data_IF_755008615665
#
_entry.id   IF_755008615665
#
_cell.length_a   1.000
_cell.length_b   1.000
_cell.length_c   1.000
_cell.angle_alpha   90.00
_cell.angle_beta   90.00
_cell.angle_gamma   90.00
#
_symmetry.space_group_name_H-M   'P 1'
#
loop_
_entity.id
_entity.type
_entity.pdbx_description
1 polymer ?
#
# COMPACT_ATOMS: atom_id res chain seq x y z
N UNK A 1 -7.68 21.15 -15.82
CA UNK A 1 -6.67 20.23 -14.90
C UNK A 1 -5.31 19.70 -16.50
N UNK A 2 -5.59 20.30 -17.40
CA UNK A 2 -4.22 19.94 -18.36
C UNK A 2 -3.26 20.80 -18.07
N UNK A 3 -3.01 21.66 -17.62
CA UNK A 3 -2.13 22.86 -16.99
C UNK A 3 -1.22 22.48 -16.03
N UNK A 4 -1.55 21.11 -15.05
CA UNK A 4 -0.74 21.25 -13.99
C UNK A 4 0.01 20.21 -14.18
N UNK A 5 0.00 19.16 -14.93
CA UNK A 5 0.55 18.09 -15.16
C UNK A 5 2.36 18.18 -15.79
N UNK A 6 2.50 19.74 -16.11
CA UNK A 6 4.50 20.39 -16.35
C UNK A 6 4.50 20.42 -14.98
N UNK A 7 4.37 20.96 -13.65
CA UNK A 7 4.11 21.36 -12.82
C UNK A 7 5.12 20.34 -11.79
N UNK A 8 6.04 20.62 -10.88
CA UNK A 8 6.16 19.37 -10.04
C UNK A 8 5.73 18.98 -8.89
N UNK A 9 5.79 17.85 -8.88
CA UNK A 9 5.12 17.46 -7.51
C UNK A 9 4.86 18.23 -6.45
N UNK A 10 6.15 18.48 -6.01
CA UNK A 10 6.22 19.46 -5.16
C UNK A 10 6.14 20.75 -4.78
N UNK A 11 4.93 21.49 -5.97
CA UNK A 11 4.04 22.00 -5.51
C UNK A 11 3.00 22.30 -6.23
N UNK A 12 2.71 20.82 -7.29
CA UNK A 12 1.45 20.52 -7.64
C UNK A 12 0.38 20.19 -6.24
N UNK A 13 1.11 19.41 -5.67
CA UNK A 13 0.29 18.68 -4.49
C UNK A 13 -0.30 19.14 -3.57
N UNK A 14 0.94 20.36 -2.58
CA UNK A 14 -0.07 21.49 -1.93
C UNK A 14 -1.33 22.05 -2.84
N UNK A 15 -0.82 22.64 -3.91
CA UNK A 15 -2.23 23.21 -4.80
C UNK A 15 -3.13 22.35 -4.80
N UNK A 16 -3.19 21.01 -5.32
CA UNK A 16 -4.60 20.65 -5.31
C UNK A 16 -5.09 20.07 -4.04
N UNK A 17 -4.17 19.65 -2.91
CA UNK A 17 -4.89 19.42 -1.66
C UNK A 17 -5.87 20.99 -1.23
N UNK A 18 -4.84 22.15 -1.55
CA UNK A 18 -5.84 23.47 -1.10
C UNK A 18 -6.89 23.80 -1.75
N UNK A 19 -6.91 23.52 -2.98
CA UNK A 19 -7.97 23.45 -4.06
C UNK A 19 -9.11 22.22 -3.73
N UNK A 20 -8.72 21.31 -3.66
CA UNK A 20 -10.24 20.62 -3.10
C UNK A 20 -10.39 20.73 -1.66
N UNK A 21 -9.69 20.66 -1.22
CA UNK A 21 -10.52 21.33 0.58
C UNK A 21 -11.76 22.48 0.43
N UNK A 22 -10.38 23.81 -0.22
CA UNK A 22 -11.26 25.14 -0.64
C UNK A 22 -12.51 24.41 -0.99
N UNK A 23 -13.20 23.64 -2.22
CA UNK A 23 -13.57 23.34 -2.72
C UNK A 23 -14.69 22.86 -2.63
N UNK A 24 -14.22 21.70 -1.23
CA UNK A 24 -14.76 20.90 -0.18
C UNK A 24 -15.66 21.76 0.48
N UNK A 25 -15.32 22.67 0.87
CA UNK A 25 -15.48 23.69 2.24
C UNK A 25 -16.67 24.24 1.44
N UNK A 26 -16.64 25.39 -0.04
CA UNK A 26 -17.79 25.69 -0.47
C UNK A 26 -18.78 24.74 -0.71
N UNK A 27 -18.76 23.85 -0.82
CA UNK A 27 -19.67 22.88 -1.50
C UNK A 27 -20.45 22.39 0.11
N UNK A 28 -19.50 21.61 1.11
CA UNK A 28 -20.17 21.19 2.10
C UNK A 28 -21.27 22.09 3.19
N UNK A 29 -21.63 23.33 2.82
CA UNK A 29 -22.46 24.48 3.40
C UNK A 29 -23.98 23.64 3.92
N UNK A 30 -24.44 22.34 3.07
CA UNK A 30 -25.14 21.88 3.41
C UNK A 30 -25.22 20.47 3.96
N UNK A 31 -24.12 20.08 4.31
CA UNK A 31 -23.88 18.85 4.27
C UNK A 31 -23.56 19.11 6.00
N UNK A 32 -23.94 17.26 6.63
CA UNK A 32 -23.81 17.30 7.98
C UNK A 32 -22.67 16.63 8.15
N UNK A 33 -21.71 16.50 9.01
CA UNK A 33 -21.04 16.21 9.71
C UNK A 33 -21.22 14.24 10.12
N UNK A 34 -20.60 13.32 10.18
CA UNK A 34 -21.05 12.12 10.72
C UNK A 34 -21.58 12.09 12.26
N UNK A 35 -20.74 12.87 12.80
CA UNK A 35 -21.31 12.73 14.08
C UNK A 35 -22.79 13.49 14.31
N UNK A 36 -23.38 14.07 13.19
CA UNK A 36 -25.14 14.55 13.32
C UNK A 36 -25.42 13.83 12.50
N UNK A 37 -25.19 13.19 11.71
CA UNK A 37 -25.71 12.31 10.92
C UNK A 37 -26.73 10.96 11.24
N UNK A 38 -27.71 11.00 10.55
CA UNK A 38 -28.90 9.61 11.40
C UNK A 38 -28.66 8.83 10.13
N UNK A 39 -27.68 7.70 9.59
CA UNK A 39 -27.45 6.59 8.35
C UNK A 39 -28.92 5.73 9.25
N UNK A 40 -29.49 5.17 7.72
CA UNK A 40 -30.65 4.28 7.67
C UNK A 40 -29.97 2.77 6.94
N UNK A 41 -30.50 2.01 7.06
CA UNK A 41 -30.47 0.31 6.72
C UNK A 41 -30.80 0.51 5.22
N UNK A 42 -29.87 -0.27 4.25
CA UNK A 42 -29.83 0.03 3.01
C UNK A 42 -28.50 -1.05 2.37
N UNK A 43 -28.34 -0.68 0.99
CA UNK A 43 -27.03 -1.28 0.50
C UNK A 43 -25.80 -0.75 0.85
N UNK A 44 -24.77 -1.65 0.59
CA UNK A 44 -23.48 -1.95 0.89
C UNK A 44 -22.87 -1.00 -0.30
N UNK A 45 -22.31 0.09 -0.85
CA UNK A 45 -21.50 0.22 -2.02
C UNK A 45 -19.82 0.84 -1.41
N UNK A 46 -19.40 -0.21 -2.13
CA UNK A 46 -18.09 -0.43 -2.20
C UNK A 46 -17.17 0.73 -2.89
N UNK A 47 -16.47 1.95 -2.89
CA UNK A 47 -15.70 2.55 -4.02
C UNK A 47 -14.40 2.47 -3.95
N UNK A 48 -13.69 2.15 -5.08
CA UNK A 48 -12.41 1.89 -5.09
C UNK A 48 -12.26 2.69 -6.87
N UNK A 49 -10.53 2.52 -6.66
CA UNK A 49 -10.30 2.21 -7.91
C UNK A 49 -10.05 0.77 -8.88
N UNK A 50 -11.09 0.64 -9.08
CA UNK A 50 -11.15 -0.84 -9.79
C UNK A 50 -10.01 -1.01 -10.81
N UNK A 51 -10.11 -0.19 -11.82
CA UNK A 51 -9.33 -0.54 -13.21
C UNK A 51 -8.12 0.15 -13.14
N UNK A 52 -7.21 0.32 -11.69
CA UNK A 52 -6.04 1.14 -11.38
C UNK A 52 -5.01 -0.31 -11.44
N UNK A 53 -3.49 -0.05 -11.56
CA UNK A 53 -2.37 -1.10 -11.40
C UNK A 53 -1.79 0.26 -10.38
N UNK A 54 -2.40 0.33 -9.50
CA UNK A 54 -1.71 1.15 -7.32
C UNK A 54 -1.61 -0.01 -6.47
N UNK A 55 -1.01 0.26 -6.10
CA UNK A 55 -1.19 -0.44 -4.42
C UNK A 55 -2.50 0.02 -3.78
N UNK A 56 -2.98 0.90 -3.78
CA UNK A 56 -4.06 1.51 -3.24
C UNK A 56 -5.59 0.97 -4.31
N UNK A 57 -5.35 0.88 -5.82
CA UNK A 57 -6.42 -0.14 -6.14
C UNK A 57 -6.61 -1.41 -5.56
N UNK A 58 -5.07 -2.16 -5.48
CA UNK A 58 -5.07 -3.27 -5.18
C UNK A 58 -5.50 -3.75 -3.78
N UNK A 59 -5.47 -2.58 -2.98
CA UNK A 59 -6.04 -2.65 -1.91
C UNK A 59 -7.73 -2.74 -1.41
N UNK A 60 -8.27 -1.72 -2.59
CA UNK A 60 -9.54 -1.62 -2.90
C UNK A 60 -10.25 -2.53 -3.04
N UNK A 61 -9.23 -3.57 -4.04
CA UNK A 61 -9.70 -4.97 -4.65
C UNK A 61 -9.70 -6.05 -3.56
N UNK A 62 -8.91 -6.24 -3.05
CA UNK A 62 -8.67 -7.36 -1.94
C UNK A 62 -9.67 -7.04 -0.41
N UNK A 63 -10.39 -5.05 -0.45
CA UNK A 63 -11.22 -5.26 0.65
C UNK A 63 -12.41 -5.27 0.06
N UNK A 64 -13.10 -5.07 -1.66
CA UNK A 64 -14.02 -5.73 -2.21
C UNK A 64 -14.25 -7.50 -1.64
N UNK A 65 -13.02 -8.33 -1.91
CA UNK A 65 -12.76 -9.23 -2.18
C UNK A 65 -13.14 -9.63 -0.77
N UNK A 66 -12.70 -9.44 0.17
CA UNK A 66 -12.55 -9.65 1.62
C UNK A 66 -14.56 -9.50 2.25
N UNK A 67 -15.26 -8.44 1.70
CA UNK A 67 -16.40 -7.87 2.05
C UNK A 67 -17.41 -9.25 1.74
N UNK A 68 -17.51 -10.16 0.29
CA UNK A 68 -17.50 -10.52 -0.51
C UNK A 68 -17.30 -11.77 -0.17
N UNK A 69 -15.81 -12.36 0.92
CA UNK A 69 -16.10 -13.62 1.52
C UNK A 69 -16.58 -13.55 2.56
N UNK A 70 -16.86 -12.50 3.16
CA UNK A 70 -17.71 -12.19 4.53
C UNK A 70 -18.91 -12.61 4.42
N UNK A 71 -19.91 -12.51 2.80
CA UNK A 71 -20.73 -12.51 3.06
C UNK A 71 -21.95 -11.97 3.00
N UNK A 72 -21.53 -10.49 2.63
CA UNK A 72 -21.76 -9.20 1.91
C UNK A 72 -22.24 -9.43 0.79
N UNK A 73 -23.19 -8.41 0.35
CA UNK A 73 -23.63 -8.16 -1.04
C UNK A 73 -23.28 -6.80 -1.27
N UNK A 74 -22.25 -6.77 -2.00
CA UNK A 74 -22.05 -5.38 -2.63
C UNK A 74 -22.05 -4.53 -3.86
N UNK A 75 -22.64 -3.64 -3.96
CA UNK A 75 -22.03 -2.44 -4.99
C UNK A 75 -20.84 -2.08 -5.45
N UNK A 76 -20.20 -2.16 -6.26
CA UNK A 76 -18.69 -2.16 -7.26
C UNK A 76 -19.10 -0.66 -7.62
N UNK A 77 -18.15 0.08 -6.88
CA UNK A 77 -18.43 1.73 -7.46
C UNK A 77 -16.96 2.02 -7.79
N UNK A 78 -16.32 2.73 -9.25
CA UNK A 78 -15.44 2.58 -9.34
C UNK A 78 -14.98 4.27 -9.30
N UNK A 79 -14.34 4.57 -8.25
CA UNK A 79 -13.76 6.09 -8.21
C UNK A 79 -13.51 6.74 -8.96
N UNK A 80 -12.80 6.18 -10.30
CA UNK A 80 -12.14 6.99 -11.47
C UNK A 80 -13.43 7.61 -11.95
N UNK A 81 -14.65 7.64 -12.11
CA UNK A 81 -15.81 8.36 -12.97
C UNK A 81 -16.31 9.44 -11.76
N UNK A 82 -15.83 9.96 -10.54
CA UNK A 82 -16.13 10.72 -9.60
C UNK A 82 -15.30 12.19 -10.16
N UNK A 83 -13.97 11.86 -10.58
CA UNK A 83 -12.89 12.63 -11.08
C UNK A 83 -13.71 14.03 -12.28
N UNK A 84 -14.22 13.65 -13.14
CA UNK A 84 -14.88 14.19 -14.23
C UNK A 84 -16.10 14.86 -13.66
N UNK A 85 -16.63 14.33 -12.30
CA UNK A 85 -17.91 14.76 -12.13
C UNK A 85 -17.62 15.63 -10.50
N UNK A 86 -16.56 15.83 -10.25
CA UNK A 86 -16.94 16.49 -8.63
C UNK A 86 -16.97 17.81 -8.58
N UNK A 87 -16.37 18.60 -10.16
CA UNK A 87 -16.80 19.86 -9.61
C UNK A 87 -18.01 20.47 -10.05
N UNK A 88 -18.87 19.96 -10.97
CA UNK A 88 -20.02 20.36 -11.19
C UNK A 88 -21.29 19.74 -10.23
N UNK A 89 -20.60 18.18 -9.67
CA UNK A 89 -21.56 17.09 -8.72
C UNK A 89 -22.90 16.86 -9.25
N UNK A 90 -23.70 16.41 -8.28
CA UNK A 90 -25.03 16.05 -8.68
C UNK A 90 -25.24 14.45 -9.21
N UNK A 91 -24.25 13.71 -9.44
CA UNK A 91 -24.43 12.14 -9.85
C UNK A 91 -24.61 11.20 -8.91
N UNK A 92 -25.47 10.67 -9.21
CA UNK A 92 -26.91 9.38 -8.25
C UNK A 92 -25.25 8.54 -7.55
N UNK A 93 -24.83 8.61 -6.53
CA UNK A 93 -24.35 7.44 -5.54
C UNK A 93 -25.29 6.02 -5.83
N UNK A 94 -24.72 5.06 -6.65
CA UNK A 94 -25.65 3.98 -6.28
C UNK A 94 -26.08 3.27 -5.19
N UNK A 95 -27.72 2.76 -5.45
CA UNK A 95 -28.11 1.87 -4.76
C UNK A 95 -28.50 3.02 -2.97
N UNK A 96 -29.12 2.68 -2.05
CA UNK A 96 -29.98 3.62 -0.79
C UNK A 96 -29.94 3.30 0.37
N UNK A 97 -29.29 4.40 1.30
CA UNK A 97 -28.65 4.25 2.29
C UNK A 97 -27.85 3.29 2.66
N UNK A 98 -27.88 2.58 4.08
CA UNK A 98 -26.92 1.47 4.11
C UNK A 98 -25.06 1.74 4.15
N UNK A 99 -24.45 1.21 3.93
CA UNK A 99 -23.52 1.78 4.00
C UNK A 99 -22.25 2.64 2.35
N UNK A 100 -21.44 3.01 2.85
CA UNK A 100 -20.48 3.27 1.82
C UNK A 100 -19.40 3.04 2.25
N UNK A 101 -18.32 2.58 1.44
CA UNK A 101 -17.40 2.03 2.29
C UNK A 101 -16.06 2.93 0.73
N UNK A 102 -15.00 3.61 1.30
CA UNK A 102 -14.46 4.36 0.31
C UNK A 102 -12.91 4.07 0.59
N UNK A 103 -12.55 3.04 -0.29
CA UNK A 103 -10.90 2.91 -0.31
C UNK A 103 -10.33 3.80 -0.96
N UNK A 104 -10.04 4.73 -0.25
CA UNK A 104 -8.89 6.06 -1.03
C UNK A 104 -8.17 6.94 0.41
N UNK A 105 -7.74 7.64 -0.16
CA UNK A 105 -7.46 8.81 1.00
C UNK A 105 -8.07 10.07 1.18
N UNK A 106 -8.00 10.69 2.26
CA UNK A 106 -8.81 12.08 2.34
C UNK A 106 -9.12 12.67 0.99
N UNK A 107 -8.12 12.90 -0.14
CA UNK A 107 -8.37 13.93 -1.02
C UNK A 107 -9.11 13.39 -1.92
N UNK A 108 -9.37 12.04 -2.33
CA UNK A 108 -9.72 11.07 -3.28
C UNK A 108 -11.57 10.81 -2.44
N UNK A 109 -11.36 10.79 -1.29
CA UNK A 109 -12.99 10.62 -0.66
C UNK A 109 -13.39 12.13 -0.47
N UNK A 110 -12.88 13.30 -0.62
CA UNK A 110 -13.69 14.73 -0.67
C UNK A 110 -13.69 14.89 -2.02
N UNK A 111 -13.37 14.31 -3.41
CA UNK A 111 -13.52 13.97 -4.98
C UNK A 111 -14.61 13.33 -4.93
N UNK A 112 -15.10 11.91 -4.34
CA UNK A 112 -16.00 11.16 -4.18
C UNK A 112 -17.34 12.18 -3.47
N UNK A 113 -17.06 12.86 -2.29
CA UNK A 113 -18.11 13.04 -1.97
C UNK A 113 -19.10 14.67 -2.56
N UNK A 114 -18.13 15.34 -3.00
CA UNK A 114 -18.15 16.32 -3.80
C UNK A 114 -18.89 16.01 -5.52
N UNK A 115 -18.57 14.42 -5.69
CA UNK A 115 -18.72 14.04 -7.02
C UNK A 115 -20.47 13.81 -7.20
N UNK A 116 -20.64 13.19 -6.14
CA UNK A 116 -22.26 12.63 -5.91
C UNK A 116 -23.22 13.64 -5.58
N UNK A 117 -24.22 13.46 -5.61
CA UNK A 117 -25.51 14.09 -4.99
C UNK A 117 -25.56 14.18 -3.43
N UNK A 118 -25.37 15.05 -2.69
CA UNK A 118 -25.67 14.76 -1.27
C UNK A 118 -26.91 14.24 -0.70
N UNK A 119 -27.93 14.24 -1.14
CA UNK A 119 -29.08 13.72 -0.89
C UNK A 119 -29.48 11.82 -0.81
N UNK A 120 -28.11 11.39 -2.08
CA UNK A 120 -28.11 10.24 -2.23
C UNK A 120 -26.47 9.68 -1.02
N UNK A 121 -25.99 10.22 -0.26
CA UNK A 121 -24.86 9.83 0.90
C UNK A 121 -25.35 10.62 1.88
N UNK A 122 -26.22 11.69 2.35
CA UNK A 122 -26.77 11.63 2.88
C UNK A 122 -26.75 10.92 4.57
N UNK A 123 -27.60 9.95 4.22
CA UNK A 123 -27.90 8.87 5.31
C UNK A 123 -27.74 7.68 5.07
N UNK A 124 -25.98 7.59 4.78
CA UNK A 124 -25.15 6.62 4.75
C UNK A 124 -23.99 6.54 5.87
N UNK A 125 -23.97 4.98 6.29
CA UNK A 125 -22.74 4.90 7.16
C UNK A 125 -21.65 4.97 6.41
N UNK A 126 -20.50 6.35 6.87
CA UNK A 126 -19.72 6.41 5.84
C UNK A 126 -18.61 5.74 6.19
N UNK A 127 -17.30 4.50 5.75
CA UNK A 127 -16.31 4.27 5.81
C UNK A 127 -15.10 4.93 5.34
N UNK A 128 -14.20 5.76 5.34
CA UNK A 128 -12.97 5.36 4.83
C UNK A 128 -11.96 4.28 4.84
N UNK A 129 -10.92 4.51 4.01
CA UNK A 129 -9.85 3.58 4.26
C UNK A 129 -8.24 4.04 3.55
N UNK A 130 -7.83 4.38 4.73
CA UNK A 130 -6.87 5.48 3.99
C UNK A 130 -5.00 4.54 4.66
N UNK A 131 -4.22 5.60 3.57
CA UNK A 131 -3.32 4.59 3.28
C UNK A 131 -2.08 5.80 3.59
N UNK A 132 -0.89 5.31 4.48
CA UNK A 132 0.36 6.71 4.57
C UNK A 132 1.57 6.02 4.96
N UNK A 133 2.80 7.11 4.52
CA UNK A 133 3.86 5.90 4.68
C UNK A 133 5.00 7.03 5.75
N UNK A 134 4.02 7.76 6.29
CA UNK A 134 5.66 8.51 7.27
C UNK A 134 4.69 8.63 8.54
N UNK A 135 5.24 9.34 9.60
CA UNK A 135 4.96 8.90 11.01
C UNK A 135 3.73 9.94 11.62
N UNK A 136 3.62 10.70 10.45
CA UNK A 136 2.29 11.92 10.57
C UNK A 136 1.54 12.30 9.25
N UNK A 137 0.35 12.24 9.43
CA UNK A 137 -0.61 12.48 8.15
C UNK A 137 -0.33 13.83 7.97
N UNK A 138 -0.62 14.39 6.45
CA UNK A 138 -1.12 15.42 6.22
C UNK A 138 -2.51 16.12 7.35
N UNK A 139 -2.27 17.23 7.72
CA UNK A 139 -3.39 17.73 8.56
C UNK A 139 -4.61 18.43 6.84
N UNK A 140 -4.31 18.38 6.30
CA UNK A 140 -5.42 18.77 5.07
C UNK A 140 -6.72 17.83 5.26
N UNK A 141 -6.01 16.27 6.25
CA UNK A 141 -6.94 14.82 5.75
C UNK A 141 -8.12 14.94 6.68
N UNK A 142 -7.78 16.21 7.84
CA UNK A 142 -8.70 16.28 8.94
C UNK A 142 -10.06 16.48 8.52
N UNK A 143 -9.99 17.07 7.12
CA UNK A 143 -11.70 17.82 6.93
C UNK A 143 -12.48 16.92 6.61
N UNK A 144 -11.89 15.70 5.74
CA UNK A 144 -12.62 15.07 5.30
C UNK A 144 -13.21 13.80 5.99
N UNK A 145 -12.12 13.83 6.94
CA UNK A 145 -12.80 13.63 8.83
C UNK A 145 -14.08 12.96 9.34
N UNK A 146 -14.47 14.46 9.28
CA UNK A 146 -15.37 15.15 9.62
C UNK A 146 -16.53 14.52 9.14
N UNK A 147 -16.99 13.83 7.69
CA UNK A 147 -17.45 13.59 6.99
C UNK A 147 -18.02 11.88 6.97
N UNK A 148 -17.00 11.57 8.00
CA UNK A 148 -16.73 9.88 8.14
C UNK A 148 -17.04 9.40 9.27
N UNK A 149 -17.95 8.15 9.53
CA UNK A 149 -17.85 7.24 10.83
C UNK A 149 -17.04 6.82 11.47
N UNK A 150 -16.12 6.39 10.08
CA UNK A 150 -14.78 5.13 10.50
C UNK A 150 -13.77 5.32 9.48
N UNK A 151 -12.52 5.77 9.94
CA UNK A 151 -11.61 5.76 9.29
C UNK A 151 -10.58 4.42 9.53
N UNK A 152 -10.53 3.47 8.34
CA UNK A 152 -9.62 2.31 8.61
C UNK A 152 -8.69 2.74 7.89
N UNK A 153 -8.06 1.42 8.67
CA UNK A 153 -6.19 1.80 8.09
C UNK A 153 -5.46 0.67 8.05
N UNK A 154 -4.55 -0.03 7.19
CA UNK A 154 -3.73 -0.90 6.72
C UNK A 154 -3.30 -1.34 8.26
N UNK A 155 -2.84 -0.72 8.95
CA UNK A 155 -1.04 -0.76 9.66
C UNK A 155 -1.45 -0.11 11.54
N UNK A 156 -1.04 -0.49 12.20
CA UNK A 156 -0.41 0.37 13.66
C UNK A 156 -0.08 1.58 13.12
N UNK A 157 1.21 1.65 12.13
CA UNK A 157 1.96 2.44 11.25
C UNK A 157 1.15 3.86 11.49
N UNK A 158 0.20 3.39 10.71
CA UNK A 158 -0.74 4.27 9.88
C UNK A 158 -1.67 4.73 10.87
N UNK A 159 -2.01 3.78 11.36
CA UNK A 159 -2.71 4.69 12.80
C UNK A 159 -2.33 5.82 13.47
N UNK A 160 -1.37 5.15 14.35
CA UNK A 160 -0.33 6.14 15.22
C UNK A 160 -0.04 7.36 14.32
N UNK A 161 0.29 7.53 13.10
CA UNK A 161 0.63 8.82 12.49
C UNK A 161 -0.92 9.70 12.18
N UNK A 162 -2.19 8.87 12.08
CA UNK A 162 -2.88 9.64 12.20
C UNK A 162 -3.84 10.08 13.53
N UNK A 163 -3.07 9.26 15.02
CA UNK A 163 -3.50 10.32 16.05
C UNK A 163 -2.46 10.99 16.25
N UNK A 164 -1.09 11.09 15.88
CA UNK A 164 -0.35 12.07 15.79
C UNK A 164 -0.94 13.40 15.35
N UNK A 165 -1.70 13.19 13.85
CA UNK A 165 -2.43 14.18 13.37
C UNK A 165 -3.23 14.88 13.90
N UNK A 166 -4.43 14.45 14.43
CA UNK A 166 -5.50 14.38 14.99
C UNK A 166 -5.07 14.83 16.18
N UNK A 167 -4.25 14.48 16.98
CA UNK A 167 -3.59 15.51 18.43
C UNK A 167 -3.05 17.00 17.96
N UNK A 168 -2.12 16.86 17.09
CA UNK A 168 -1.43 18.30 17.66
C UNK A 168 -2.71 19.05 16.63
N UNK A 169 -3.93 18.46 16.15
CA UNK A 169 -4.76 19.33 15.21
C UNK A 169 -5.94 20.07 16.55
N UNK A 170 -5.96 19.22 17.88
CA UNK A 170 -6.98 19.57 19.11
C UNK A 170 -7.69 18.69 18.56
N UNK A 171 -7.82 17.51 17.67
CA UNK A 171 -9.09 16.74 16.88
C UNK A 171 -8.71 15.42 17.73
N UNK A 172 -8.85 15.20 18.99
CA UNK A 172 -8.41 13.97 19.64
C UNK A 172 -10.40 13.23 19.37
N UNK A 173 -11.32 13.94 19.59
CA UNK A 173 -13.03 13.46 19.05
C UNK A 173 -12.62 12.47 17.66
N UNK A 174 -11.69 12.80 16.98
CA UNK A 174 -11.93 11.65 15.68
C UNK A 174 -11.20 10.74 15.94
N UNK A 175 -10.13 10.29 17.00
CA UNK A 175 -9.29 9.09 17.39
C UNK A 175 -10.23 7.62 17.19
N UNK A 176 -11.18 7.62 18.53
CA UNK A 176 -12.38 6.73 18.34
C UNK A 176 -12.77 6.19 17.06
N UNK A 177 -12.36 7.06 15.77
CA UNK A 177 -13.03 6.16 14.92
C UNK A 177 -12.14 5.23 13.65
N UNK A 178 -10.70 5.48 14.11
CA UNK A 178 -9.89 4.55 13.86
C UNK A 178 -9.95 3.25 14.23
N UNK A 179 -9.91 2.53 13.05
CA UNK A 179 -9.44 1.35 12.82
C UNK A 179 -8.39 0.56 12.08
N UNK A 180 -7.89 -0.40 13.23
CA UNK A 180 -6.89 -0.93 11.82
C UNK A 180 -7.66 -1.71 11.54
N UNK A 181 -7.29 -2.50 10.01
CA UNK A 181 -7.78 -3.60 9.23
C UNK A 181 -7.03 -3.76 8.31
N UNK A 182 -6.14 -4.76 8.79
CA UNK A 182 -4.67 -5.35 7.60
C UNK A 182 -5.63 -5.46 6.28
N UNK A 183 -4.75 -5.69 5.33
CA UNK A 183 -5.16 -6.11 3.90
C UNK A 183 -5.50 -7.65 4.10
N UNK A 184 -6.78 -8.28 3.07
CA UNK A 184 -6.66 -9.83 3.67
C UNK A 184 -5.83 -10.22 1.95
N UNK A 185 -4.55 -9.86 1.98
CA UNK A 185 -3.94 -10.72 0.89
C UNK A 185 -4.80 -12.39 0.76
N UNK A 186 -4.87 -12.61 -0.50
CA UNK A 186 -5.04 -14.22 -0.73
C UNK A 186 -3.68 -14.68 -0.55
N UNK A 187 -4.14 -16.03 0.00
CA UNK A 187 -3.26 -17.10 -0.21
C UNK A 187 -3.25 -17.87 -1.51
N UNK A 188 -2.10 -17.56 -2.88
CA UNK A 188 -2.44 -17.95 -4.11
C UNK A 188 -2.49 -19.65 -3.88
N UNK A 189 -2.91 -20.52 -4.77
CA UNK A 189 -3.28 -22.01 -4.70
C UNK A 189 -1.67 -22.34 -4.96
N UNK A 190 -1.28 -23.57 -4.25
CA UNK A 190 -0.30 -23.61 -4.22
C UNK A 190 0.39 -24.16 -5.76
N UNK A 191 1.36 -23.34 -6.25
CA UNK A 191 1.88 -23.91 -7.56
C UNK A 191 2.81 -24.56 -7.36
N UNK A 192 3.09 -25.50 -8.74
CA UNK A 192 4.41 -25.79 -8.42
C UNK A 192 5.12 -24.94 -8.80
N UNK A 193 6.33 -24.76 -7.66
CA UNK A 193 6.96 -23.97 -8.04
C UNK A 193 8.02 -23.72 -9.59
N UNK A 194 8.35 -25.42 -9.73
CA UNK A 194 8.98 -25.71 -10.73
C UNK A 194 8.52 -25.18 -11.67
N UNK A 195 7.07 -25.45 -12.23
CA UNK A 195 6.31 -24.62 -12.99
C UNK A 195 6.82 -23.20 -13.53
N UNK A 196 6.63 -22.42 -12.31
CA UNK A 196 6.91 -21.26 -12.26
C UNK A 196 7.90 -20.88 -12.56
N UNK A 197 8.94 -21.42 -12.01
CA UNK A 197 10.82 -21.39 -12.30
C UNK A 197 10.91 -21.30 -14.07
N UNK A 198 10.17 -22.94 -14.49
CA UNK A 198 10.77 -22.83 -15.90
C UNK A 198 9.54 -21.35 -16.81
N UNK A 199 8.50 -20.89 -16.70
CA UNK A 199 8.03 -20.06 -17.11
C UNK A 199 8.22 -18.59 -16.78
N UNK A 200 9.22 -18.59 -16.10
CA UNK A 200 9.95 -17.29 -15.86
C UNK A 200 11.62 -17.04 -16.31
N UNK A 201 11.68 -18.35 -16.76
CA UNK A 201 13.27 -18.57 -17.15
C UNK A 201 13.69 -17.95 -15.66
N UNK A 202 13.77 -18.94 -14.74
CA UNK A 202 14.73 -19.19 -13.26
C UNK A 202 15.59 -20.25 -13.87
N UNK A 203 16.54 -20.10 -13.04
CA UNK A 203 17.57 -20.96 -13.19
C UNK A 203 17.01 -22.12 -11.77
N UNK A 204 17.47 -23.57 -12.06
CA UNK A 204 17.50 -24.50 -11.38
C UNK A 204 18.96 -24.52 -10.40
N UNK A 205 18.60 -24.92 -9.14
CA UNK A 205 19.76 -24.96 -8.23
C UNK A 205 20.43 -23.79 -7.64
N UNK A 206 20.10 -22.27 -8.63
CA UNK A 206 20.16 -21.21 -7.84
C UNK A 206 19.36 -20.35 -7.02
N UNK A 207 19.66 -20.02 -6.26
CA UNK A 207 19.05 -19.02 -5.24
C UNK A 207 18.17 -17.89 -5.87
N UNK A 208 16.89 -17.74 -6.90
CA UNK A 208 16.21 -16.50 -7.23
C UNK A 208 15.81 -15.84 -6.13
N UNK A 209 16.50 -14.43 -5.98
CA UNK A 209 15.87 -13.09 -4.97
C UNK A 209 15.54 -12.69 -6.15
N UNK A 210 14.29 -11.67 -5.64
CA UNK A 210 13.54 -11.03 -6.69
C UNK A 210 13.39 -9.91 -5.17
N UNK A 211 13.49 -8.15 -6.11
CA UNK A 211 13.51 -7.02 -5.70
C UNK A 211 12.29 -6.46 -6.09
N UNK A 212 11.54 -5.87 -6.25
CA UNK A 212 10.27 -5.22 -7.56
C UNK A 212 9.62 -3.57 -6.37
N UNK A 213 9.35 -2.78 -6.99
CA UNK A 213 9.07 -1.24 -6.91
C UNK A 213 8.12 -0.91 -8.29
N UNK A 214 7.57 -0.03 -8.24
CA UNK A 214 6.75 1.23 -8.96
C UNK A 214 7.49 2.36 -9.08
N UNK A 215 8.32 2.61 -9.49
CA UNK A 215 8.82 4.07 -9.93
C UNK A 215 8.10 5.40 -9.71
N UNK A 216 6.40 4.69 -10.12
CA UNK A 216 5.80 6.15 -9.57
C UNK A 216 5.22 6.56 -7.76
N UNK A 217 6.12 5.31 -7.05
CA UNK A 217 5.98 5.23 -5.73
C UNK A 217 7.03 6.11 -4.78
N UNK A 218 7.73 6.99 -5.33
CA UNK A 218 9.31 7.34 -4.83
C UNK A 218 10.01 6.74 -5.09
N UNK A 219 11.06 6.59 -5.43
CA UNK A 219 12.30 5.22 -6.22
C UNK A 219 13.38 5.64 -4.64
N UNK A 220 13.02 6.70 -4.47
CA UNK A 220 13.66 7.09 -2.82
C UNK A 220 13.11 6.37 -1.41
N UNK A 221 12.21 6.24 -1.35
CA UNK A 221 11.56 5.50 -0.37
C UNK A 221 11.55 4.18 -0.84
N UNK A 222 11.38 3.63 -2.04
CA UNK A 222 11.52 2.16 -1.99
C UNK A 222 13.06 1.74 -2.20
N UNK A 223 13.78 2.89 -2.22
CA UNK A 223 15.36 2.35 -2.25
C UNK A 223 15.77 1.08 -2.85
N UNK A 224 16.06 1.25 -3.59
CA UNK A 224 16.49 -0.03 -5.14
C UNK A 224 17.88 -0.22 -5.36
N UNK A 225 18.45 0.84 -4.40
CA UNK A 225 19.43 1.13 -4.17
C UNK A 225 20.62 1.04 -2.97
N UNK A 226 19.91 0.50 -1.88
CA UNK A 226 20.43 -0.03 -1.14
C UNK A 226 20.42 -2.07 -0.81
N UNK A 227 19.28 -2.33 -2.25
CA UNK A 227 19.61 -3.63 -2.02
C UNK A 227 20.71 -3.69 -3.52
N UNK A 228 20.71 -3.13 -4.08
CA UNK A 228 22.46 -3.63 -4.53
C UNK A 228 23.37 -3.51 -3.98
N UNK A 229 23.41 -2.66 -3.39
CA UNK A 229 24.53 -2.72 -2.49
C UNK A 229 24.73 -3.49 -1.42
N UNK A 230 23.66 -3.88 -0.65
CA UNK A 230 23.61 -5.25 0.14
C UNK A 230 23.88 -6.56 -0.93
N UNK A 231 23.30 -6.59 -1.82
CA UNK A 231 23.77 -7.58 -3.10
C UNK A 231 25.12 -7.29 -2.95
N UNK A 232 25.79 -6.73 -3.43
CA UNK A 232 27.45 -6.00 -3.79
C UNK A 232 28.23 -6.74 -2.72
N UNK A 233 27.57 -6.12 -1.28
CA UNK A 233 28.24 -6.65 -0.23
C UNK A 233 28.28 -8.27 -0.18
N UNK A 234 26.97 -8.75 -0.13
CA UNK A 234 26.62 -9.75 -0.10
C UNK A 234 27.50 -10.81 -0.94
N UNK A 235 27.95 -10.68 -2.33
CA UNK A 235 28.45 -11.08 -3.32
C UNK A 235 29.30 -10.04 -4.19
N UNK A 236 30.65 -9.96 -3.52
CA UNK A 236 31.62 -9.46 -4.16
C UNK A 236 31.88 -9.40 -5.37
N UNK A 237 31.95 -10.65 -6.05
CA UNK A 237 31.75 -11.32 -7.22
C UNK A 237 30.40 -11.46 -7.69
N UNK A 238 30.31 -11.99 -9.08
CA UNK A 238 29.29 -12.23 -9.54
C UNK A 238 29.12 -13.79 -8.80
N UNK A 239 28.05 -14.08 -8.41
CA UNK A 239 27.43 -15.52 -7.67
C UNK A 239 27.15 -16.31 -8.91
N UNK A 240 27.74 -17.95 -9.01
CA UNK A 240 26.86 -18.65 -9.44
C UNK A 240 26.08 -19.75 -8.90
N UNK A 241 25.72 -19.10 -7.55
CA UNK A 241 24.72 -19.86 -6.89
C UNK A 241 23.62 -18.50 -6.26
N UNK A 242 23.24 -17.63 -6.50
CA UNK A 242 22.71 -16.65 -6.01
C UNK A 242 22.04 -15.97 -7.73
N UNK A 243 21.36 -15.18 -7.69
CA UNK A 243 20.84 -14.24 -8.46
C UNK A 243 19.67 -13.16 -8.03
N UNK A 244 19.95 -12.07 -8.26
CA UNK A 244 19.00 -10.99 -8.06
C UNK A 244 18.36 -10.20 -9.26
N UNK A 245 17.16 -10.58 -9.18
CA UNK A 245 15.75 -10.24 -10.49
C UNK A 245 15.67 -8.67 -9.61
N UNK A 246 15.72 -7.50 -10.63
CA UNK A 246 14.95 -6.17 -10.17
C UNK A 246 13.72 -6.20 -11.08
N UNK A 247 12.55 -6.30 -10.55
CA UNK A 247 11.55 -5.99 -11.73
C UNK A 247 11.31 -4.76 -10.80
N UNK A 248 11.36 -3.41 -11.99
CA UNK A 248 11.13 -2.16 -12.05
C UNK A 248 9.72 -2.00 -13.25
N UNK A 249 8.65 -1.67 -11.94
CA UNK A 249 6.78 -0.74 -13.02
C UNK A 249 7.59 0.72 -13.14
N UNK A 250 7.30 0.95 -14.86
CA UNK A 250 7.40 2.17 -15.09
C UNK A 250 8.70 2.83 -15.46
N UNK A 251 9.34 2.51 -15.72
CA UNK A 251 11.06 2.81 -15.46
C UNK A 251 11.37 4.11 -16.26
N UNK A 252 10.41 4.77 -17.55
CA UNK A 252 10.75 5.66 -17.77
C UNK A 252 10.34 7.05 -17.71
N UNK A 253 9.48 6.76 -16.10
CA UNK A 253 9.84 8.49 -15.58
C UNK A 253 10.49 8.93 -14.35
N UNK A 254 11.76 8.21 -14.60
CA UNK A 254 13.36 8.83 -14.00
C UNK A 254 13.77 8.30 -14.68
N UNK A 255 14.23 8.46 -15.58
CA UNK A 255 15.61 7.87 -16.69
C UNK A 255 16.60 8.01 -15.74
N UNK A 256 17.26 8.98 -15.00
CA UNK A 256 18.22 9.02 -14.85
C UNK A 256 18.79 7.60 -13.90
N UNK A 257 17.81 7.54 -13.02
CA UNK A 257 17.52 6.05 -12.38
C UNK A 257 17.45 4.96 -12.83
N UNK A 258 16.83 4.95 -13.99
CA UNK A 258 16.73 4.19 -14.77
C UNK A 258 17.92 3.42 -15.74
N UNK A 259 18.84 4.56 -15.98
CA UNK A 259 20.12 4.47 -16.87
C UNK A 259 21.17 4.02 -16.13
N UNK A 260 20.78 4.55 -14.88
CA UNK A 260 22.12 3.88 -13.53
C UNK A 260 21.84 2.27 -13.35
N UNK A 261 20.63 2.28 -13.22
CA UNK A 261 20.29 0.58 -12.68
C UNK A 261 20.71 -0.02 -14.27
N UNK A 262 20.25 0.18 -15.63
CA UNK A 262 21.19 -0.31 -16.65
C UNK A 262 22.15 -0.35 -16.56
N UNK A 263 23.07 0.20 -16.33
CA UNK A 263 24.58 0.41 -16.58
C UNK A 263 25.53 -0.43 -14.89
N UNK A 264 24.64 -0.59 -14.52
CA UNK A 264 24.81 -1.66 -13.17
C UNK A 264 24.80 -3.11 -13.44
N UNK A 265 23.85 -3.68 -14.22
CA UNK A 265 23.04 -4.51 -14.54
C UNK A 265 24.01 -5.00 -15.78
N UNK A 266 24.65 -4.16 -16.28
CA UNK A 266 25.35 -4.82 -17.67
C UNK A 266 26.74 -5.10 -16.91
N UNK A 267 27.53 -4.88 -15.44
CA UNK A 267 28.39 -5.19 -15.14
C UNK A 267 28.82 -6.33 -14.77
N UNK A 268 27.00 -6.91 -14.28
CA UNK A 268 27.01 -8.60 -13.34
C UNK A 268 26.19 -9.14 -14.17
N UNK A 269 26.68 -9.97 -14.60
CA UNK A 269 25.30 -11.29 -15.30
C UNK A 269 24.43 -12.24 -14.15
N UNK A 270 24.80 -11.75 -12.37
CA UNK A 270 24.28 -12.58 -12.00
C UNK A 270 22.96 -11.58 -11.29
N UNK A 271 22.84 -10.18 -12.20
CA UNK A 271 21.78 -9.17 -11.56
C UNK A 271 20.68 -9.11 -12.86
N UNK A 272 19.89 -9.24 -12.92
CA UNK A 272 18.57 -8.88 -14.20
C UNK A 272 17.43 -7.63 -13.69
N UNK A 273 17.21 -7.13 -14.86
CA UNK A 273 16.25 -6.40 -14.97
C UNK A 273 14.94 -6.71 -15.72
N UNK A 274 14.30 -6.03 -15.16
CA UNK A 274 12.79 -7.02 -16.10
C UNK A 274 11.92 -5.68 -15.55
N UNK A 275 11.32 -4.99 -17.13
CA UNK A 275 10.04 -4.44 -16.62
C UNK A 275 8.49 -4.64 -17.18
N UNK A 276 8.60 -6.16 -17.62
CA UNK A 276 7.42 -6.62 -18.30
C UNK A 276 6.12 -6.59 -17.43
N UNK A 277 5.50 -6.45 -18.22
CA UNK A 277 4.07 -6.09 -17.65
C UNK A 277 2.72 -7.09 -17.43
N UNK A 278 2.77 -7.56 -16.30
CA UNK A 278 2.16 -8.77 -15.88
C UNK A 278 0.68 -9.20 -15.37
N UNK A 279 -0.17 -9.72 -15.78
CA UNK A 279 -1.47 -9.76 -15.14
C UNK A 279 -1.48 -9.78 -13.56
N UNK A 280 -2.48 -9.84 -13.37
CA UNK A 280 -2.48 -10.17 -11.20
C UNK A 280 -2.08 -11.50 -11.40
N UNK A 281 -2.89 -12.23 -11.94
CA UNK A 281 -2.75 -13.62 -11.71
C UNK A 281 -1.39 -13.95 -12.30
N UNK A 282 -0.36 -13.24 -13.24
CA UNK A 282 0.73 -13.76 -13.98
C UNK A 282 1.45 -13.25 -12.66
N UNK A 283 1.33 -11.97 -11.67
CA UNK A 283 2.31 -10.70 -10.97
C UNK A 283 2.48 -12.13 -9.58
N UNK A 284 1.54 -12.32 -9.27
CA UNK A 284 1.23 -14.20 -8.27
C UNK A 284 2.02 -15.28 -8.62
N UNK A 285 2.20 -15.40 -10.05
CA UNK A 285 3.08 -16.06 -9.89
C UNK A 285 4.34 -16.14 -10.51
N UNK A 286 4.62 -15.04 -11.09
CA UNK A 286 5.92 -14.55 -10.74
C UNK A 286 6.61 -14.57 -9.45
N UNK A 287 5.89 -14.18 -7.91
CA UNK A 287 6.68 -13.20 -6.93
C UNK A 287 6.65 -15.06 -6.36
N UNK A 288 5.43 -16.11 -6.53
CA UNK A 288 5.89 -17.16 -6.29
C UNK A 288 6.76 -18.30 -6.69
N UNK A 289 7.43 -17.86 -8.21
CA UNK A 289 8.66 -18.50 -8.51
C UNK A 289 9.83 -18.07 -7.68
N UNK A 290 10.16 -17.70 -7.25
CA UNK A 290 11.54 -16.94 -6.43
C UNK A 290 11.66 -17.37 -5.04
N UNK A 291 12.59 -17.69 -4.64
CA UNK A 291 13.17 -18.30 -3.67
C UNK A 291 13.08 -17.41 -2.46
N UNK A 292 13.75 -15.93 -2.70
CA UNK A 292 13.65 -14.85 -1.85
C UNK A 292 13.45 -13.55 -2.26
N UNK A 293 12.16 -12.27 -1.35
CA UNK A 293 11.84 -11.65 -1.88
C UNK A 293 12.93 -10.15 -0.68
N UNK A 294 13.52 -9.35 -1.19
CA UNK A 294 14.47 -8.42 -0.68
C UNK A 294 13.50 -7.04 -0.72
N UNK A 295 13.40 -6.21 -0.05
CA UNK A 295 12.80 -4.83 -0.05
C UNK A 295 13.48 -4.07 1.25
N UNK A 296 14.26 -3.33 0.89
CA UNK A 296 14.95 -2.44 1.94
C UNK A 296 14.75 -0.63 1.94
N UNK A 297 13.50 -0.87 1.83
CA UNK A 297 12.07 0.18 1.87
C UNK A 297 12.38 1.08 2.92
N UNK A 298 12.72 2.46 2.88
CA UNK A 298 12.26 3.19 4.07
C UNK A 298 10.90 3.70 4.72
N UNK A 299 9.89 3.19 4.27
CA UNK A 299 8.73 3.36 5.07
C UNK A 299 7.56 2.31 3.91
N UNK A 300 6.78 1.95 4.44
CA UNK A 300 5.73 1.08 3.69
C UNK A 300 4.22 1.62 4.52
N UNK A 301 3.41 2.24 4.18
CA UNK A 301 1.88 2.15 5.14
C UNK A 301 1.38 0.45 5.58
N UNK A 302 1.83 -0.29 4.10
CA UNK A 302 1.64 -1.67 4.76
C UNK A 302 2.56 -2.78 4.44
N UNK A 303 2.61 -2.72 3.18
CA UNK A 303 3.91 -3.44 2.56
C UNK A 303 3.15 -4.45 1.50
N UNK A 304 2.39 -3.94 0.84
CA UNK A 304 1.77 -5.45 0.02
C UNK A 304 2.12 -6.36 -0.82
N UNK A 305 3.65 -6.33 -1.23
CA UNK A 305 4.07 -6.73 -1.95
C UNK A 305 5.32 -7.77 -1.49
N UNK A 306 5.29 -7.59 0.11
CA UNK A 306 5.73 -8.02 1.53
C UNK A 306 5.11 -9.34 1.64
N UNK A 307 3.48 -8.72 2.00
CA UNK A 307 2.71 -9.51 1.98
C UNK A 307 2.07 -10.77 1.46
N UNK A 308 2.45 -9.85 0.02
CA UNK A 308 1.80 -11.41 -1.41
C UNK A 308 3.15 -12.01 -1.64
N UNK A 309 4.47 -12.10 -1.24
CA UNK A 309 5.75 -12.71 -1.05
C UNK A 309 5.47 -13.58 0.13
N UNK A 310 5.03 -13.38 1.20
CA UNK A 310 4.85 -14.28 2.34
C UNK A 310 3.66 -15.30 2.03
N UNK A 311 2.65 -14.95 1.94
CA UNK A 311 1.55 -16.00 0.99
C UNK A 311 1.45 -16.81 0.45
N UNK A 312 2.64 -16.38 -0.75
CA UNK A 312 3.37 -16.97 -1.99
C UNK A 312 4.23 -18.43 -1.10
N UNK A 313 4.35 -17.97 0.11
CA UNK A 313 5.44 -18.84 0.47
C UNK A 313 7.17 -18.99 -0.04
N UNK A 314 7.48 -17.59 -0.12
CA UNK A 314 8.68 -16.60 -0.94
C UNK A 314 9.25 -15.90 1.00
N UNK A 315 10.27 -16.71 1.07
CA UNK A 315 11.26 -15.83 2.16
C UNK A 315 11.34 -14.66 2.15
N UNK A 316 11.36 -13.14 2.96
CA UNK A 316 11.17 -12.48 2.70
C UNK A 316 12.14 -11.75 3.64
N UNK A 317 13.24 -11.07 3.09
CA UNK A 317 14.27 -9.97 3.52
C UNK A 317 13.62 -8.26 3.59
N UNK A 318 13.33 -7.87 4.45
CA UNK A 318 13.08 -6.12 4.34
C UNK A 318 13.10 -5.64 6.00
N UNK A 319 13.82 -4.15 5.12
CA UNK A 319 13.59 -3.33 6.64
C UNK A 319 12.53 -3.59 7.80
N UNK A 320 12.96 -3.76 8.93
CA UNK A 320 12.34 -3.87 10.05
C UNK A 320 11.37 -2.84 10.74
N UNK A 321 10.62 -1.66 10.02
CA UNK A 321 10.53 -0.53 10.63
C UNK A 321 9.33 -0.47 9.23
N UNK A 322 8.23 0.53 9.88
CA UNK A 322 7.11 0.90 9.79
C UNK A 322 5.52 -0.25 9.21
N UNK A 323 4.73 -0.06 8.51
CA UNK A 323 3.42 -1.19 8.53
C UNK A 323 3.81 -2.25 8.32
N UNK A 324 5.11 -2.79 7.81
CA UNK A 324 4.88 -4.12 7.56
C UNK A 324 5.73 -4.91 9.04
N UNK A 325 6.32 -4.07 9.88
CA UNK A 325 6.30 -4.61 11.42
C UNK A 325 5.00 -5.15 12.07
N UNK A 326 4.00 -5.06 11.72
CA UNK A 326 2.73 -5.55 12.27
C UNK A 326 2.72 -6.95 11.99
N UNK A 327 3.03 -7.86 10.77
CA UNK A 327 3.54 -9.05 10.16
C UNK A 327 4.58 -9.83 10.05
N UNK A 328 5.81 -8.81 10.26
CA UNK A 328 6.82 -9.71 10.37
C UNK A 328 7.38 -9.62 11.46
N UNK A 329 8.13 -11.08 11.70
CA UNK A 329 8.90 -10.74 12.95
C UNK A 329 10.16 -11.81 12.23
N UNK A 330 11.22 -11.87 13.08
CA UNK A 330 12.26 -12.63 13.35
C UNK A 330 11.86 -14.68 12.83
N UNK A 331 10.85 -14.94 13.12
CA UNK A 331 10.28 -16.14 13.14
C UNK A 331 10.21 -16.50 11.78
N UNK A 332 9.31 -15.33 11.28
CA UNK A 332 8.35 -15.46 9.80
C UNK A 332 9.39 -15.05 8.28
N UNK A 333 10.50 -14.07 8.82
CA UNK A 333 11.05 -13.49 7.99
C UNK A 333 12.36 -13.09 8.46
N UNK A 334 13.37 -11.90 7.14
CA UNK A 334 14.54 -11.20 8.03
C UNK A 334 14.45 -9.72 8.24
N UNK A 335 13.82 -9.25 9.35
CA UNK A 335 13.75 -8.19 9.45
C UNK A 335 15.13 -7.42 9.56
N UNK A 336 16.04 -6.55 8.68
CA UNK A 336 16.70 -5.64 9.01
C UNK A 336 16.80 -4.38 9.66
N UNK A 337 17.72 -4.60 10.46
CA UNK A 337 17.39 -3.12 11.64
C UNK A 337 18.01 -1.73 10.55
N UNK A 338 17.27 -0.44 10.89
CA UNK A 338 17.33 0.19 10.79
C UNK A 338 17.86 1.72 11.56
N UNK A 339 18.12 2.83 11.15
CA UNK A 339 18.38 3.74 11.87
C UNK A 339 17.55 5.04 11.07
N UNK A 340 16.76 6.03 12.47
CA UNK A 340 15.66 6.70 11.20
C UNK A 340 16.61 8.08 11.18
N UNK A 341 15.75 8.40 10.21
CA UNK A 341 16.97 10.05 9.50
C UNK A 341 15.89 10.58 8.93
N UNK A 342 15.73 12.19 8.81
CA UNK A 342 14.60 13.01 8.33
C UNK A 342 14.49 12.27 6.69
N UNK A 343 12.83 12.65 6.80
CA UNK A 343 12.46 12.16 5.35
C UNK A 343 12.87 13.38 4.56
N UNK A 344 13.93 12.77 3.13
CA UNK A 344 14.43 13.56 1.89
C UNK A 344 13.44 13.21 0.77
N UNK A 345 12.72 13.58 0.24
CA UNK A 345 11.91 13.20 -0.50
C UNK A 345 12.29 14.39 -2.04
N UNK A 346 12.88 14.19 -2.51
CA UNK A 346 13.34 15.32 -4.23
C UNK A 346 12.31 15.29 -5.27
N UNK A 347 11.29 14.24 -4.85
CA UNK A 347 10.06 13.95 -5.66
C UNK A 347 9.27 14.38 -5.47
N UNK A 348 8.81 15.12 -4.10
CA UNK A 348 7.50 15.79 -3.37
C UNK A 348 6.79 14.68 -3.27
N UNK A 349 6.50 13.58 -3.15
CA UNK A 349 5.27 12.68 -2.45
C UNK A 349 4.93 13.25 -1.36
N UNK A 350 5.97 13.69 -0.31
CA UNK A 350 5.56 14.30 1.23
C UNK A 350 5.70 15.25 1.50
N UNK A 351 5.50 16.24 0.22
CA UNK A 351 5.83 17.89 0.43
C UNK A 351 4.78 18.67 1.40
N UNK A 352 3.45 17.76 1.65
CA UNK A 352 2.69 18.63 2.37
C UNK A 352 2.80 18.26 4.08
N UNK A 353 4.11 17.34 4.28
CA UNK A 353 4.42 17.36 5.59
C UNK A 353 6.13 17.43 5.61
N UNK A 354 6.71 17.89 4.78
CA UNK A 354 8.25 18.44 4.94
C UNK A 354 8.39 19.42 5.76
N UNK A 355 9.61 19.33 5.94
CA UNK A 355 9.69 20.57 7.73
C UNK A 355 9.02 20.11 8.66
N UNK A 356 8.77 19.12 8.89
CA UNK A 356 8.17 18.75 9.79
C UNK A 356 9.59 17.63 10.82
N UNK A 357 10.38 18.25 12.00
CA UNK A 357 11.00 17.39 12.77
C UNK A 357 10.72 15.85 12.52
N UNK A 358 9.29 15.40 13.19
CA UNK A 358 8.74 14.24 13.16
C UNK A 358 8.78 13.53 11.79
N UNK A 359 8.71 13.96 10.53
CA UNK A 359 9.07 13.45 10.00
C UNK A 359 10.35 12.81 9.46
N UNK A 360 10.33 11.13 9.69
CA UNK A 360 11.34 10.44 9.29
C UNK A 360 10.79 9.38 8.94
N UNK A 361 12.11 7.94 8.65
CA UNK A 361 11.66 7.42 7.90
C UNK A 361 12.92 6.27 8.10
N UNK A 362 13.19 4.99 8.04
CA UNK A 362 14.24 4.08 7.91
C UNK A 362 15.03 4.39 7.03
N UNK A 363 16.65 4.17 7.60
CA UNK A 363 17.33 3.85 6.67
C UNK A 363 17.99 2.49 6.83
N UNK A 364 17.74 1.37 6.18
CA UNK A 364 18.22 0.28 6.54
C UNK A 364 19.34 -0.12 6.44
N UNK A 365 20.22 -1.29 7.80
CA UNK A 365 21.63 -1.33 7.37
C UNK A 365 21.78 -2.51 6.25
N UNK A 366 22.36 -2.34 5.29
CA UNK A 366 22.67 -2.54 4.00
C UNK A 366 24.08 -3.78 4.37
N UNK A 367 24.45 -3.93 5.74
CA UNK A 367 25.66 -4.90 6.00
C UNK A 367 24.50 -5.93 6.27
N UNK A 368 23.77 -5.67 7.45
CA UNK A 368 23.36 -6.72 7.78
C UNK A 368 21.68 -7.46 7.15
N UNK A 369 21.51 -6.68 5.91
CA UNK A 369 20.97 -6.89 4.70
C UNK A 369 21.45 -8.09 3.87
N UNK A 370 22.90 -7.62 3.93
CA UNK A 370 23.69 -8.88 2.61
C UNK A 370 24.00 -10.09 4.02
N UNK A 371 24.11 -9.65 5.18
CA UNK A 371 24.15 -11.84 5.92
C UNK A 371 23.20 -12.07 5.37
N UNK A 372 22.05 -11.78 5.86
CA UNK A 372 20.68 -12.00 5.68
C UNK A 372 20.58 -12.82 3.96
N UNK A 373 21.03 -11.95 2.90
CA UNK A 373 20.96 -12.43 1.74
C UNK A 373 21.90 -13.72 1.06
N UNK A 374 23.01 -13.80 2.35
CA UNK A 374 23.90 -14.55 1.89
C UNK A 374 23.79 -16.61 2.78
N UNK A 375 23.37 -15.85 4.06
CA UNK A 375 22.79 -16.59 4.66
C UNK A 375 21.14 -17.41 3.97
N UNK A 376 20.71 -16.66 3.53
CA UNK A 376 18.97 -17.73 3.09
C UNK A 376 19.60 -17.93 1.40
N UNK A 377 20.54 -17.43 0.93
CA UNK A 377 21.36 -18.55 -0.42
C UNK A 377 21.44 -19.57 -0.29
N UNK A 378 22.32 -19.81 0.86
CA UNK A 378 23.44 -21.39 1.45
C UNK A 378 22.55 -21.57 2.11
N UNK A 379 21.09 -21.63 2.94
CA UNK A 379 20.68 -22.31 3.84
C UNK A 379 18.89 -22.32 3.06
N UNK A 380 18.90 -23.71 1.95
CA UNK A 380 17.19 -23.52 1.88
C UNK A 380 16.38 -24.21 2.52
N UNK A 381 16.67 -24.99 4.08
CA UNK A 381 15.90 -25.14 5.12
C UNK A 381 15.44 -24.45 5.49
N UNK A 382 16.16 -23.30 5.88
CA UNK A 382 15.95 -22.13 6.08
C UNK A 382 14.91 -21.05 5.64
N UNK A 383 15.45 -21.19 4.10
CA UNK A 383 14.15 -20.17 3.54
C UNK A 383 12.87 -21.03 4.03
N UNK A 384 12.66 -22.40 3.81
CA UNK A 384 11.35 -23.23 3.58
C UNK A 384 10.64 -22.88 5.15
N UNK A 385 11.48 -23.05 6.15
CA UNK A 385 10.76 -22.47 7.64
C UNK A 385 10.28 -21.38 7.83
N UNK A 386 11.03 -20.50 7.52
CA UNK A 386 10.54 -18.62 7.07
C UNK A 386 9.07 -18.82 6.38
N UNK A 387 9.49 -19.37 5.20
CA UNK A 387 7.87 -19.68 4.70
C UNK A 387 6.95 -20.32 4.83
N UNK A 388 7.27 -21.03 5.66
CA UNK A 388 5.85 -21.86 6.45
C UNK A 388 5.37 -20.95 7.19
N UNK A 389 6.14 -20.08 7.88
CA UNK A 389 6.02 -19.62 9.34
C UNK A 389 5.33 -18.06 8.76
N UNK A 390 5.46 -17.78 7.59
CA UNK A 390 5.06 -16.24 6.99
C UNK A 390 3.56 -16.69 6.44
N UNK A 391 3.64 -17.78 5.83
CA UNK A 391 1.81 -18.21 5.11
C UNK A 391 1.09 -18.36 6.56
N UNK A 392 1.15 -18.74 7.63
CA UNK A 392 0.63 -18.62 8.43
C UNK A 392 0.36 -17.32 9.00
N UNK A 393 1.11 -16.28 9.16
CA UNK A 393 1.39 -15.19 9.57
C UNK A 393 -0.49 -14.46 8.75
N UNK A 394 0.64 -14.39 7.37
CA UNK A 394 -0.68 -14.08 6.33
C UNK A 394 -2.05 -14.50 6.67
N UNK A 395 -2.26 -15.91 6.88
CA UNK A 395 -3.77 -16.50 7.06
C UNK A 395 -4.24 -15.55 8.45
N UNK A 396 -3.40 -15.03 9.43
CA UNK A 396 -4.41 -13.88 10.09
C UNK A 396 -4.43 -13.04 10.04
N UNK A 397 -3.49 -12.70 9.13
CA UNK A 397 -4.49 -11.12 8.81
C UNK A 397 -6.48 -11.16 8.12
N UNK A 398 -6.10 -12.47 7.12
CA UNK A 398 -8.03 -12.72 7.43
C UNK A 398 -8.94 -12.51 8.59
N UNK A 399 -8.22 -12.90 9.73
CA UNK A 399 -9.47 -13.04 10.80
C UNK A 399 -10.12 -12.09 10.82
N UNK A 400 -10.04 -10.87 10.69
CA UNK A 400 -10.94 -9.58 11.03
C UNK A 400 -12.02 -9.40 10.02
N UNK A 401 -11.36 -9.84 8.53
CA UNK A 401 -12.79 -9.99 7.81
C UNK A 401 -13.30 -11.00 7.45
N UNK A 402 -13.22 -11.79 8.50
CA UNK A 402 -14.62 -13.12 8.74
C UNK A 402 -15.75 -12.45 9.04
N UNK A 403 -16.60 -13.44 8.76
CA UNK A 403 -18.05 -12.79 8.82
C UNK A 403 -18.36 -12.47 10.40
N UNK A 404 -17.40 -13.51 11.35
CA UNK A 404 -17.89 -13.24 12.62
C UNK A 404 -17.30 -12.44 13.13
N UNK A 405 -16.28 -11.60 12.71
CA UNK A 405 -15.59 -10.43 13.21
C UNK A 405 -16.30 -8.94 12.55
N UNK A 406 -16.71 -9.10 11.15
CA UNK A 406 -17.29 -7.79 10.40
C UNK A 406 -18.60 -8.06 11.48
N UNK A 407 -19.08 -8.65 11.36
CA UNK A 407 -20.55 -8.67 11.95
C UNK A 407 -20.75 -7.93 13.04
N UNK A 408 -19.49 -7.55 14.05
CA UNK A 408 -19.49 -7.27 14.97
C UNK A 408 -19.28 -5.54 15.14
N UNK A 409 -18.51 -5.47 13.96
CA UNK A 409 -18.67 -3.67 13.71
C UNK A 409 -19.63 -3.05 13.36
N UNK A 410 -19.86 -1.71 13.97
CA UNK A 410 -20.75 -0.72 13.65
C UNK A 410 -21.78 -0.73 13.11
N UNK A 411 -20.98 -0.64 11.33
CA UNK A 411 -21.50 -0.61 10.17
C UNK A 411 -22.43 -1.67 9.98
N UNK A 412 -22.53 -2.57 10.04
CA UNK A 412 -23.71 -4.01 10.52
C UNK A 412 -24.81 -3.44 10.81
N UNK A 413 -24.90 -2.55 11.94
CA UNK A 413 -26.50 -1.93 12.06
C UNK A 413 -27.23 -1.07 10.66
N UNK A 414 -26.37 -0.80 9.80
CA UNK A 414 -26.85 -0.14 8.54
C UNK A 414 -27.18 -1.12 7.38
N UNK A 415 -26.95 -2.20 7.26
CA UNK A 415 -27.29 -3.53 6.35
C UNK A 415 -28.34 -4.23 6.38
#
# INVERSE_FOLDING_TARGET
MLGLRHIPLKYRLPLIHGGLNLLARLKSSGWTKAAESKPVAGDFVVSAFFNETTGIAQGGRLSAQGFKAGGYDIIEHDLRDCFDQFVFGGAPLPGKGGVWYIHANAPEVLVALMAHDYVTWADRYRIAYWAWETPKAPASWIFAADYLHEIWVPSRFVHDALVTTFNEAERADLIPRLRVMPHPVPLPPPMRHEMARQRFGLQDGVCEVLSLFDAKSSAVRKNPWGVLEAWQQAFPEPSPHARLTLKVSDPGRDRSSADRLLALVATRDDIRLTNERLSERDMEAFIGAFDVLISLHRSEGFGLTLAEAMAAGVAVIATGWSGNSDFMTTENSRPVSSTLVPVYDPEGAYTLVKNDPAQVWAEPDNAEAAQALHELADHPDLRQNLSAAAVQSIRALHIPWHREALVMLLFNGYL
#
